data_IF_307423032445
#
_entry.id   IF_307423032445
#
_cell.length_a   1.000
_cell.length_b   1.000
_cell.length_c   1.000
_cell.angle_alpha   90.00
_cell.angle_beta   90.00
_cell.angle_gamma   90.00
#
_symmetry.space_group_name_H-M   'P 1'
#
loop_
_entity.id
_entity.type
_entity.pdbx_description
1 polymer ?
#
# COMPACT_ATOMS: atom_id res chain seq x y z
N UNK A 1 7.34 -17.50 -15.61
CA UNK A 1 8.45 -16.47 -15.09
C UNK A 1 7.19 -15.43 -14.39
N UNK A 2 6.10 -14.90 -14.75
CA UNK A 2 5.25 -13.81 -14.61
C UNK A 2 4.81 -14.25 -13.46
N UNK A 3 4.42 -15.48 -13.65
CA UNK A 3 3.15 -16.04 -12.58
C UNK A 3 4.09 -16.27 -11.02
N UNK A 4 5.41 -16.86 -11.44
CA UNK A 4 6.43 -16.71 -9.88
C UNK A 4 6.50 -15.58 -9.76
N UNK A 5 6.77 -14.32 -10.02
CA UNK A 5 6.76 -13.00 -9.83
C UNK A 5 5.38 -12.84 -9.24
N UNK A 6 4.36 -12.55 -9.34
CA UNK A 6 3.35 -12.49 -8.88
C UNK A 6 2.74 -13.24 -7.58
N UNK A 7 3.01 -14.54 -7.65
CA UNK A 7 2.93 -15.27 -6.06
C UNK A 7 3.75 -14.72 -5.42
N UNK A 8 5.70 -14.16 -5.33
CA UNK A 8 6.43 -13.91 -4.39
C UNK A 8 5.86 -12.42 -4.44
N UNK A 9 5.29 -11.62 -5.48
CA UNK A 9 4.88 -10.29 -4.50
C UNK A 9 3.00 -10.32 -3.54
N UNK A 10 2.99 -11.84 -4.26
CA UNK A 10 1.34 -11.70 -3.20
C UNK A 10 1.98 -12.09 -1.97
N UNK A 11 3.04 -13.09 -1.72
CA UNK A 11 3.36 -13.86 -0.64
C UNK A 11 4.31 -12.99 0.20
N UNK A 12 5.07 -11.77 -0.18
CA UNK A 12 5.76 -10.61 0.42
C UNK A 12 4.45 -9.86 1.22
N UNK A 13 3.78 -9.26 0.13
CA UNK A 13 2.23 -8.35 0.55
C UNK A 13 1.73 -8.76 2.07
N UNK A 14 1.08 -10.50 1.89
CA UNK A 14 0.36 -11.20 3.08
C UNK A 14 1.30 -11.38 4.16
N UNK A 15 2.69 -11.53 4.21
CA UNK A 15 3.53 -11.68 5.26
C UNK A 15 3.36 -10.36 6.18
N UNK A 16 3.65 -9.06 5.09
CA UNK A 16 4.34 -8.17 5.58
C UNK A 16 2.62 -7.85 6.41
N UNK A 17 1.53 -8.68 6.41
CA UNK A 17 0.10 -8.49 7.22
C UNK A 17 0.36 -8.88 8.49
N UNK A 18 0.96 -9.85 8.52
CA UNK A 18 0.55 -10.62 9.71
C UNK A 18 2.03 -10.61 10.46
N UNK A 19 3.03 -10.19 10.04
CA UNK A 19 4.41 -9.56 10.84
C UNK A 19 4.34 -8.50 11.86
N UNK A 20 4.62 -9.02 13.37
CA UNK A 20 4.75 -7.02 14.17
C UNK A 20 6.74 -7.13 14.12
N UNK A 21 7.20 -7.95 13.57
CA UNK A 21 8.49 -7.61 13.87
C UNK A 21 8.99 -6.72 12.44
N UNK A 22 9.71 -5.55 13.01
CA UNK A 22 10.45 -4.51 11.98
C UNK A 22 11.23 -5.10 10.88
N UNK A 23 11.89 -5.97 11.56
CA UNK A 23 12.64 -6.65 10.33
C UNK A 23 12.00 -7.85 8.95
N UNK A 24 10.88 -7.78 9.56
CA UNK A 24 10.67 -8.73 8.84
C UNK A 24 9.47 -8.21 7.91
N UNK A 25 8.79 -6.97 8.29
CA UNK A 25 8.10 -5.36 7.38
C UNK A 25 9.22 -5.04 6.64
N UNK A 26 10.00 -4.85 7.36
CA UNK A 26 10.97 -4.06 5.90
C UNK A 26 11.12 -5.03 5.30
N UNK A 27 11.65 -6.53 5.07
CA UNK A 27 12.02 -7.38 4.19
C UNK A 27 10.76 -7.55 2.96
N UNK A 28 9.94 -7.75 4.01
CA UNK A 28 8.55 -7.75 2.77
C UNK A 28 7.89 -6.58 2.03
N UNK A 29 8.09 -5.29 2.57
CA UNK A 29 7.92 -4.68 1.85
C UNK A 29 9.31 -4.30 0.95
N UNK A 30 10.69 -4.30 0.64
CA UNK A 30 11.56 -4.72 -0.30
C UNK A 30 11.38 -5.46 -0.75
N UNK A 31 11.14 -7.37 -0.57
CA UNK A 31 10.78 -7.56 -1.48
C UNK A 31 9.61 -7.87 -2.42
N UNK A 32 8.46 -6.73 -1.83
CA UNK A 32 7.28 -6.34 -3.00
C UNK A 32 7.96 -5.42 -3.75
N UNK A 33 8.76 -4.73 -3.53
CA UNK A 33 8.93 -4.20 -4.78
C UNK A 33 9.83 -4.49 -5.57
N UNK A 34 10.94 -5.38 -5.23
CA UNK A 34 11.64 -5.72 -5.78
C UNK A 34 11.02 -6.77 -6.81
N UNK A 35 9.95 -7.25 -6.42
CA UNK A 35 9.18 -8.33 -7.39
C UNK A 35 8.89 -7.30 -8.36
N UNK A 36 8.04 -6.00 -7.82
CA UNK A 36 7.46 -5.40 -8.92
C UNK A 36 8.71 -4.64 -9.85
N UNK A 37 10.11 -4.41 -9.43
CA UNK A 37 11.30 -4.13 -10.28
C UNK A 37 11.72 -4.94 -11.18
N UNK A 38 11.38 -6.55 -10.95
CA UNK A 38 11.65 -7.49 -11.63
C UNK A 38 10.96 -7.97 -12.82
N UNK A 39 9.27 -7.65 -12.38
CA UNK A 39 8.18 -8.10 -13.35
C UNK A 39 8.36 -6.67 -14.59
N UNK A 40 9.07 -5.27 -14.14
CA UNK A 40 9.34 -4.24 -14.84
C UNK A 40 10.58 -4.79 -15.96
N UNK A 41 11.85 -4.74 -15.56
CA UNK A 41 12.92 -5.51 -16.17
C UNK A 41 12.67 -6.88 -17.28
N UNK A 42 11.61 -7.85 -16.88
CA UNK A 42 11.21 -8.91 -17.56
C UNK A 42 10.35 -8.38 -18.87
N UNK A 43 9.61 -7.18 -18.44
CA UNK A 43 8.61 -6.55 -19.87
C UNK A 43 10.01 -5.86 -20.59
N UNK A 44 10.49 -5.06 -20.13
CA UNK A 44 11.84 -4.31 -20.65
C UNK A 44 12.88 -5.25 -22.02
N UNK A 45 13.38 -6.31 -21.03
CA UNK A 45 14.02 -7.23 -21.85
C UNK A 45 13.29 -8.14 -22.95
N UNK A 46 11.93 -8.31 -23.33
CA UNK A 46 10.77 -8.77 -24.33
C UNK A 46 11.04 -8.08 -25.52
N UNK A 47 12.09 -7.81 -25.84
CA UNK A 47 11.69 -7.24 -27.13
C UNK A 47 10.97 -7.45 -28.19
N UNK A 48 11.00 -8.48 -28.10
CA UNK A 48 10.51 -9.67 -29.68
C UNK A 48 8.48 -10.33 -29.08
N UNK A 49 8.32 -9.07 -28.12
CA UNK A 49 6.62 -9.73 -27.85
C UNK A 49 5.71 -8.83 -29.54
N UNK A 50 4.95 -9.56 -29.67
CA UNK A 50 4.30 -9.72 -30.86
C UNK A 50 3.20 -8.36 -29.97
N UNK A 51 3.17 -6.86 -30.94
CA UNK A 51 2.68 -5.87 -30.74
C UNK A 51 1.04 -6.14 -30.22
N UNK A 52 0.49 -7.42 -30.06
CA UNK A 52 -0.71 -7.74 -29.49
C UNK A 52 -0.86 -8.79 -28.54
N UNK A 53 0.17 -9.05 -27.77
CA UNK A 53 0.14 -10.00 -26.51
C UNK A 53 0.01 -9.40 -25.32
N UNK A 54 -1.20 -9.36 -24.81
CA UNK A 54 -1.71 -8.37 -23.72
C UNK A 54 -1.08 -8.88 -22.18
N UNK A 55 -0.71 -10.03 -22.23
CA UNK A 55 -0.31 -10.55 -21.34
C UNK A 55 1.02 -9.82 -20.22
N UNK A 56 2.13 -9.13 -20.77
CA UNK A 56 2.99 -8.92 -20.27
C UNK A 56 2.28 -7.41 -19.71
N UNK A 57 1.41 -6.39 -20.22
CA UNK A 57 0.76 -5.30 -19.01
C UNK A 57 -0.30 -5.64 -18.61
N UNK A 58 -0.98 -6.98 -18.81
CA UNK A 58 -1.54 -7.62 -17.47
C UNK A 58 -0.90 -7.98 -16.44
N UNK A 59 0.42 -8.32 -16.06
CA UNK A 59 0.96 -9.11 -15.41
C UNK A 59 1.39 -8.10 -14.79
N UNK A 60 1.80 -6.45 -15.25
CA UNK A 60 2.78 -5.60 -14.54
C UNK A 60 1.47 -5.01 -14.04
N UNK A 61 0.27 -5.10 -14.03
CA UNK A 61 -1.00 -4.06 -13.73
C UNK A 61 -1.09 -4.94 -12.53
N UNK A 62 -1.18 -5.96 -12.34
CA UNK A 62 -1.68 -7.30 -11.28
C UNK A 62 -0.95 -6.95 -10.42
N UNK A 63 0.38 -7.25 -10.71
CA UNK A 63 1.80 -6.96 -9.70
C UNK A 63 1.37 -5.93 -8.81
N UNK A 64 1.49 -4.69 -10.15
CA UNK A 64 1.16 -3.27 -9.13
C UNK A 64 0.01 -3.31 -7.90
N UNK A 65 -0.42 -3.40 -8.76
CA UNK A 65 -1.77 -3.60 -8.04
C UNK A 65 -1.97 -4.11 -6.61
N UNK A 66 -1.15 -5.45 -6.51
CA UNK A 66 -0.84 -6.05 -5.10
C UNK A 66 -0.11 -5.56 -4.58
N UNK A 67 1.13 -4.61 -5.15
CA UNK A 67 1.96 -4.34 -4.21
C UNK A 67 1.66 -2.67 -3.85
N UNK A 68 0.84 -1.91 -4.41
CA UNK A 68 -0.36 -1.13 -4.08
C UNK A 68 -1.14 -1.01 -2.99
N UNK A 69 -1.85 -2.02 -3.09
CA UNK A 69 -2.62 -2.49 -1.79
C UNK A 69 -1.97 -3.14 -0.96
N UNK A 70 -1.86 -3.84 -1.12
CA UNK A 70 -0.61 -4.59 0.06
C UNK A 70 0.46 -3.71 0.66
N UNK A 71 1.42 -3.43 0.13
CA UNK A 71 2.58 -3.36 0.98
C UNK A 71 2.33 -1.69 1.40
N UNK A 72 0.79 -0.81 1.56
CA UNK A 72 0.88 0.21 1.94
C UNK A 72 0.89 0.05 3.84
N UNK A 73 0.31 -0.88 3.98
CA UNK A 73 0.33 -1.25 5.49
C UNK A 73 1.47 -1.39 6.39
N UNK A 74 2.02 -2.36 5.42
CA UNK A 74 3.53 -2.35 6.23
C UNK A 74 4.82 -1.31 6.05
N UNK A 75 4.95 -0.66 5.10
CA UNK A 75 5.08 1.02 4.93
C UNK A 75 4.44 1.62 5.88
N UNK A 76 3.30 2.02 6.26
CA UNK A 76 2.90 3.14 7.34
C UNK A 76 3.16 2.80 8.24
N UNK A 77 3.35 1.19 8.81
CA UNK A 77 3.84 1.16 10.16
C UNK A 77 5.02 1.12 10.57
N UNK A 78 6.13 0.84 9.29
CA UNK A 78 7.49 1.24 9.10
C UNK A 78 7.71 2.52 9.45
N UNK A 79 6.98 3.76 9.23
CA UNK A 79 7.03 5.53 8.96
C UNK A 79 6.95 5.35 10.49
N UNK A 80 5.55 4.97 10.92
CA UNK A 80 5.12 5.03 12.46
C UNK A 80 6.19 4.03 13.40
N UNK A 81 6.65 3.32 13.35
CA UNK A 81 8.15 2.79 13.96
C UNK A 81 9.32 3.77 14.29
N UNK A 82 9.48 4.63 13.04
CA UNK A 82 10.71 5.72 12.91
C UNK A 82 10.67 6.65 13.75
N UNK A 83 9.29 6.73 13.83
CA UNK A 83 8.54 8.51 14.50
C UNK A 83 8.32 8.22 15.91
N UNK A 84 7.91 6.92 16.09
CA UNK A 84 7.76 6.39 17.80
C UNK A 84 9.14 6.12 18.54
N UNK A 85 10.01 5.73 18.01
CA UNK A 85 11.07 5.05 18.57
C UNK A 85 10.80 4.06 18.99
N UNK A 86 12.01 3.22 19.61
CA UNK A 86 11.72 1.96 20.55
C UNK A 86 10.61 1.87 21.84
N UNK A 87 9.76 3.09 21.96
CA UNK A 87 9.52 3.21 23.51
C UNK A 87 7.94 3.51 22.99
N UNK A 88 6.82 2.34 23.49
CA UNK A 88 5.74 1.86 23.98
C UNK A 88 5.06 1.21 23.88
N UNK A 89 5.00 -0.51 24.24
CA UNK A 89 4.68 -1.46 24.34
C UNK A 89 3.06 -1.29 25.30
N UNK A 90 2.33 -0.43 25.23
CA UNK A 90 1.28 -0.49 26.71
C UNK A 90 0.21 -1.63 25.97
N UNK A 91 0.18 -2.55 26.71
CA UNK A 91 -1.21 -3.77 26.40
C UNK A 91 -2.51 -2.95 26.47
N UNK A 92 -2.99 -2.99 25.24
CA UNK A 92 -4.45 -2.85 25.65
C UNK A 92 -5.23 -4.05 25.17
N UNK A 93 -6.42 -4.70 25.50
CA UNK A 93 -7.17 -5.70 25.26
C UNK A 93 -6.85 -6.27 23.76
N UNK A 94 -6.37 -7.11 23.61
CA UNK A 94 -6.29 -8.05 22.53
C UNK A 94 -7.31 -8.10 21.48
N UNK A 95 -8.06 -8.73 22.04
CA UNK A 95 -9.33 -8.95 21.20
C UNK A 95 -10.01 -7.59 20.64
N UNK A 96 -10.30 -6.86 21.58
CA UNK A 96 -10.88 -5.33 21.01
C UNK A 96 -9.83 -4.60 19.96
N UNK A 97 -8.63 -4.53 20.94
CA UNK A 97 -7.60 -3.95 19.46
C UNK A 97 -7.39 -4.84 18.20
N UNK A 98 -7.68 -5.96 18.25
CA UNK A 98 -7.60 -6.73 17.11
C UNK A 98 -8.79 -6.61 16.02
N UNK A 99 -10.06 -6.42 16.77
CA UNK A 99 -11.48 -6.35 15.39
C UNK A 99 -10.96 -4.47 14.98
N UNK A 100 -10.73 -3.97 15.86
CA UNK A 100 -10.77 -2.24 15.72
C UNK A 100 -9.55 -1.98 14.13
N UNK A 101 -8.65 -3.12 14.62
CA UNK A 101 -6.84 -2.88 13.66
C UNK A 101 -7.49 -3.44 12.33
N UNK A 102 -8.02 -4.60 12.29
CA UNK A 102 -8.66 -5.33 11.05
C UNK A 102 -9.46 -4.54 10.08
N UNK A 103 -10.43 -3.26 10.60
CA UNK A 103 -11.37 -2.60 10.28
C UNK A 103 -10.41 -1.38 9.38
N UNK A 104 -9.89 -1.12 10.35
CA UNK A 104 -8.95 0.08 9.92
C UNK A 104 -8.06 -0.50 8.37
N UNK A 105 -7.73 -1.46 8.46
CA UNK A 105 -6.37 -2.28 7.71
C UNK A 105 -7.40 -2.36 6.26
N UNK A 106 -8.51 -3.06 6.36
CA UNK A 106 -9.43 -3.19 5.00
C UNK A 106 -9.98 -1.84 4.56
N UNK A 107 -10.13 -0.80 5.19
CA UNK A 107 -10.39 0.46 4.86
C UNK A 107 -9.15 1.05 3.53
N UNK A 108 -8.00 0.89 4.63
CA UNK A 108 -6.73 1.09 3.82
C UNK A 108 -6.56 0.58 2.38
N UNK A 109 -6.58 -0.83 2.63
CA UNK A 109 -6.63 -1.50 1.14
C UNK A 109 -7.83 -1.41 0.49
N UNK A 110 -8.99 -1.01 0.56
CA UNK A 110 -9.84 -0.37 -0.52
C UNK A 110 -9.22 1.62 -0.70
N UNK A 111 -8.74 2.18 -0.13
CA UNK A 111 -8.50 3.03 -0.95
C UNK A 111 -6.94 3.29 -1.33
N UNK A 112 -5.94 2.34 -1.13
CA UNK A 112 -5.19 2.02 -1.87
C UNK A 112 -5.44 1.40 -3.19
N UNK A 113 -6.66 0.37 -3.32
CA UNK A 113 -6.98 -0.08 -4.56
C UNK A 113 -7.91 1.16 -5.92
N UNK A 114 -8.66 2.51 -4.82
CA UNK A 114 -8.68 3.14 -5.07
C UNK A 114 -7.87 4.50 -5.95
N UNK A 115 -6.89 4.58 -5.03
CA UNK A 115 -5.84 5.58 -5.74
C UNK A 115 -5.48 5.18 -6.90
N UNK A 116 -4.68 3.29 -6.45
CA UNK A 116 -3.82 2.83 -7.57
C UNK A 116 -4.82 2.83 -9.16
N UNK A 117 -6.42 2.09 -9.20
CA UNK A 117 -7.10 2.72 -10.08
C UNK A 117 -7.71 3.60 -10.98
N UNK A 118 -7.89 4.65 -10.01
CA UNK A 118 -7.31 5.99 -10.40
C UNK A 118 -6.88 6.77 -11.59
N UNK A 119 -5.80 6.44 -10.68
CA UNK A 119 -4.47 6.74 -11.65
C UNK A 119 -4.13 5.73 -12.67
N UNK A 120 -4.10 4.62 -12.85
CA UNK A 120 -3.94 4.19 -13.65
C UNK A 120 -5.01 4.11 -14.90
N UNK A 121 -6.29 4.38 -14.69
CA UNK A 121 -7.49 4.76 -15.54
C UNK A 121 -7.43 5.95 -16.30
N UNK A 122 -6.09 7.08 -15.45
CA UNK A 122 -6.58 8.05 -16.07
C UNK A 122 -7.25 9.51 -15.54
N UNK A 123 -7.45 8.81 -14.42
CA UNK A 123 -8.45 10.23 -13.50
C UNK A 123 -7.96 10.80 -12.33
N UNK A 124 -6.66 11.31 -12.09
CA UNK A 124 -6.01 11.84 -11.43
C UNK A 124 -7.26 12.93 -10.28
N UNK A 125 -8.25 13.32 -10.52
CA UNK A 125 -9.03 14.29 -9.69
C UNK A 125 -9.78 12.82 -8.80
N UNK A 126 -9.50 11.27 -9.40
CA UNK A 126 -9.88 10.53 -8.22
C UNK A 126 -9.57 10.25 -6.74
N UNK A 127 -8.36 10.98 -6.99
CA UNK A 127 -7.22 11.14 -5.68
C UNK A 127 -8.11 11.73 -4.96
N UNK A 128 -8.72 12.96 -5.67
CA UNK A 128 -9.24 14.25 -4.32
C UNK A 128 -10.67 13.29 -3.86
N UNK A 129 -11.45 12.86 -3.87
CA UNK A 129 -12.51 12.03 -3.74
C UNK A 129 -11.98 11.33 -3.14
N UNK A 130 -11.28 10.06 -3.20
CA UNK A 130 -10.71 9.35 -1.80
C UNK A 130 -10.23 9.78 -0.77
N UNK A 131 -9.80 10.47 -0.87
CA UNK A 131 -8.84 11.43 -0.03
C UNK A 131 -10.24 12.16 1.09
N UNK A 132 -10.75 13.19 0.28
CA UNK A 132 -12.63 13.91 0.52
C UNK A 132 -13.22 12.45 1.56
N UNK A 133 -13.59 11.52 0.83
CA UNK A 133 -14.45 10.36 1.25
C UNK A 133 -13.52 10.08 2.95
N UNK A 134 -12.06 9.54 2.89
CA UNK A 134 -11.26 9.40 4.49
C UNK A 134 -11.09 10.33 5.19
N UNK A 135 -11.55 11.51 5.08
CA UNK A 135 -11.57 12.69 5.58
C UNK A 135 -12.95 13.35 6.21
N UNK A 136 -13.83 12.74 5.74
CA UNK A 136 -15.59 12.79 6.24
C UNK A 136 -15.24 11.69 7.16
N UNK A 137 -14.82 10.61 6.94
CA UNK A 137 -15.02 9.12 8.14
C UNK A 137 -14.33 9.80 9.30
N UNK A 138 -13.38 10.69 9.56
CA UNK A 138 -12.71 11.22 10.81
C UNK A 138 -13.15 12.43 11.24
N UNK A 139 -13.99 13.00 10.25
CA UNK A 139 -14.07 14.37 11.17
C UNK A 139 -15.08 14.53 12.51
N UNK A 140 -15.51 13.69 13.01
CA UNK A 140 -16.07 13.71 14.09
C UNK A 140 -14.94 13.54 14.62
N UNK A 141 -14.01 12.78 14.68
CA UNK A 141 -13.30 11.93 16.56
C UNK A 141 -12.03 13.56 16.07
N UNK A 142 -11.90 14.14 15.24
CA UNK A 142 -10.96 15.15 14.62
C UNK A 142 -11.57 16.31 15.70
N UNK A 143 -12.94 16.92 15.31
CA UNK A 143 -13.86 17.92 15.64
C UNK A 143 -13.84 17.91 17.46
N UNK A 144 -13.70 16.78 18.08
CA UNK A 144 -13.63 16.54 19.61
C UNK A 144 -12.72 16.98 20.51
N UNK A 145 -11.59 17.54 20.00
CA UNK A 145 -10.70 18.33 20.78
C UNK A 145 -9.56 17.37 21.59
N UNK A 146 -9.85 16.39 21.63
CA UNK A 146 -9.23 15.51 22.60
C UNK A 146 -8.07 15.33 22.37
N UNK A 147 -6.88 15.56 21.11
CA UNK A 147 -5.42 15.07 20.81
C UNK A 147 -5.32 15.28 19.47
N UNK A 148 -4.26 16.75 19.49
CA UNK A 148 -3.43 17.12 18.22
C UNK A 148 -2.24 15.53 17.75
N UNK A 149 -1.95 15.02 18.68
CA UNK A 149 -1.47 14.05 18.29
C UNK A 149 -1.97 12.58 17.38
N UNK A 150 -3.48 12.87 17.67
CA UNK A 150 -3.99 11.56 16.75
C UNK A 150 -4.53 11.98 15.50
N UNK A 151 -4.40 13.38 15.12
CA UNK A 151 -4.75 14.22 14.16
C UNK A 151 -3.70 14.40 13.53
N UNK A 152 -2.40 14.57 14.25
CA UNK A 152 -1.17 14.33 12.96
C UNK A 152 -1.06 12.68 12.25
N UNK A 153 -0.78 11.97 13.45
CA UNK A 153 -0.84 10.41 13.14
C UNK A 153 -1.52 9.87 12.33
N UNK A 154 -2.67 10.47 11.90
CA UNK A 154 -4.18 10.19 11.04
C UNK A 154 -3.45 10.59 9.56
N UNK A 155 -3.02 12.06 9.50
CA UNK A 155 -2.82 12.81 8.83
C UNK A 155 -1.47 11.82 7.72
N UNK A 156 0.17 11.78 9.02
CA UNK A 156 0.92 10.90 8.31
C UNK A 156 0.94 10.12 7.77
N UNK A 157 -0.28 8.89 8.71
CA UNK A 157 -0.57 7.38 7.64
C UNK A 157 -1.18 7.41 6.80
N UNK A 158 -2.09 8.49 6.39
CA UNK A 158 -2.81 8.72 4.89
C UNK A 158 -1.85 9.08 4.64
N UNK A 159 -0.94 10.01 4.05
CA UNK A 159 -0.18 10.97 3.35
C UNK A 159 1.15 9.61 3.00
N UNK A 160 1.49 8.76 4.10
CA UNK A 160 2.51 7.56 3.77
C UNK A 160 1.66 6.77 3.11
N UNK A 161 0.35 6.13 3.45
CA UNK A 161 -0.13 5.27 2.37
C UNK A 161 -0.32 5.56 1.05
N UNK A 162 -0.97 6.86 0.84
CA UNK A 162 -1.22 7.19 -0.76
C UNK A 162 0.22 7.59 -1.47
N UNK A 163 1.07 7.97 -1.00
CA UNK A 163 2.51 8.04 -2.01
C UNK A 163 2.84 6.85 -2.07
N UNK A 164 2.69 5.90 -1.37
CA UNK A 164 3.21 4.50 -2.09
C UNK A 164 2.48 4.06 -2.88
N UNK A 165 1.06 4.13 -2.81
CA UNK A 165 0.45 3.48 -4.39
C UNK A 165 0.30 4.09 -5.66
N UNK A 166 0.40 5.81 -5.06
CA UNK A 166 1.01 6.41 -5.89
C UNK A 166 2.10 6.42 -6.96
N UNK A 167 3.29 6.21 -5.90
CA UNK A 167 4.36 5.31 -6.56
C UNK A 167 4.26 3.75 -7.20
N UNK A 168 3.98 3.39 -6.60
CA UNK A 168 2.96 1.78 -7.45
C UNK A 168 2.54 2.63 -9.04
N UNK A 169 1.32 2.79 -8.94
CA UNK A 169 0.87 3.44 -10.11
C UNK A 169 1.61 4.11 -11.26
N UNK A 170 2.55 4.87 -10.48
CA UNK A 170 3.17 5.47 -11.50
C UNK A 170 5.12 4.96 -11.75
N UNK A 171 4.91 3.85 -11.22
CA UNK A 171 5.91 2.42 -11.84
C UNK A 171 5.26 2.01 -12.74
N UNK A 172 4.11 2.00 -12.90
CA UNK A 172 3.47 0.55 -13.62
C UNK A 172 3.25 1.71 -14.81
N UNK A 173 2.59 2.94 -14.98
CA UNK A 173 2.25 4.11 -16.20
C UNK A 173 3.62 4.51 -16.56
N UNK A 174 4.86 4.22 -15.71
CA UNK A 174 6.40 4.59 -16.51
C UNK A 174 6.81 3.41 -17.59
N UNK A 175 5.64 2.16 -17.43
CA UNK A 175 6.44 0.76 -18.34
C UNK A 175 5.06 0.30 -19.02
N UNK A 176 4.16 0.85 -19.00
CA UNK A 176 3.06 0.34 -19.75
C UNK A 176 3.74 1.31 -21.11
#
# INVERSE_FOLDING_TARGET
>A
MGLALLVVSLVGVVTGWFVTDRRLQMASVLVATLALAAVAGVGLVRTDAAPSDPWPHLFLLATGALVAIGGGGPTTTLVFTLIDGAASTGQRSMAQAGQVLRGGAWIGALERAAVFATLIWGWPEGLAVVLGLKGLGRYPELRSGDSSGIAERFIIGTFTSVLWAAACAGSVLLLL
#
